data_IF_358411876734
#
_entry.id   IF_358411876734
#
_cell.length_a   1.000
_cell.length_b   1.000
_cell.length_c   1.000
_cell.angle_alpha   90.00
_cell.angle_beta   90.00
_cell.angle_gamma   90.00
#
_symmetry.space_group_name_H-M   'P 1'
#
loop_
_entity.id
_entity.type
_entity.pdbx_description
1 polymer ?
#
# COMPACT_ATOMS: atom_id res chain seq x y z
N UNK A 1 9.65 3.03 29.90
CA UNK A 1 10.91 2.83 29.35
C UNK A 1 11.19 1.56 29.32
N UNK A 2 11.44 0.82 27.82
CA UNK A 2 11.42 -0.04 27.54
C UNK A 2 13.00 -0.70 27.41
N UNK A 3 13.62 -1.37 28.23
CA UNK A 3 14.65 -2.16 29.04
C UNK A 3 15.22 -2.59 27.52
N UNK A 4 16.94 -2.10 26.76
CA UNK A 4 17.54 -2.32 26.28
C UNK A 4 17.83 -3.71 25.93
N UNK A 5 17.10 -4.48 25.23
CA UNK A 5 17.01 -6.65 25.38
C UNK A 5 18.46 -6.52 24.51
N UNK A 6 19.52 -7.34 24.90
CA UNK A 6 20.66 -7.87 24.38
C UNK A 6 19.91 -8.83 23.91
N UNK A 7 19.40 -9.73 23.51
CA UNK A 7 18.70 -10.95 22.75
C UNK A 7 17.32 -10.63 22.81
N UNK A 8 16.64 -11.38 21.66
CA UNK A 8 15.46 -11.32 21.46
C UNK A 8 14.91 -12.68 22.17
N UNK A 9 13.48 -12.58 23.17
CA UNK A 9 13.01 -13.47 23.95
C UNK A 9 12.50 -14.55 22.87
N UNK A 10 12.39 -15.92 23.38
CA UNK A 10 11.97 -17.10 22.13
C UNK A 10 10.86 -16.40 21.74
N UNK A 11 9.79 -16.90 22.64
CA UNK A 11 8.31 -16.18 22.29
C UNK A 11 7.79 -14.42 22.49
N UNK A 12 6.91 -14.60 21.63
CA UNK A 12 6.53 -13.00 21.88
C UNK A 12 5.57 -12.90 22.85
N UNK A 13 4.90 -11.67 23.53
CA UNK A 13 4.07 -11.43 23.83
C UNK A 13 2.54 -12.18 23.48
N UNK A 14 1.69 -12.70 24.40
CA UNK A 14 0.20 -13.38 24.31
C UNK A 14 -0.82 -11.87 23.90
N UNK A 15 -1.51 -12.22 22.85
CA UNK A 15 -2.89 -11.04 22.59
C UNK A 15 -3.82 -11.20 23.40
N UNK A 16 -4.90 -10.74 23.61
CA UNK A 16 -6.05 -11.13 24.61
C UNK A 16 -6.85 -12.15 23.60
N UNK A 17 -6.99 -12.28 22.89
CA UNK A 17 -7.21 -13.23 21.73
C UNK A 17 -6.44 -14.75 21.66
N UNK A 18 -5.21 -14.65 22.87
CA UNK A 18 -4.67 -15.97 23.14
C UNK A 18 -3.43 -16.21 21.99
N UNK A 19 -3.38 -15.70 20.82
CA UNK A 19 -2.44 -15.60 19.58
C UNK A 19 -0.93 -14.84 20.10
N UNK A 20 0.16 -15.76 19.76
CA UNK A 20 1.32 -14.87 19.98
C UNK A 20 1.48 -13.83 18.92
N UNK A 21 2.04 -12.58 19.30
CA UNK A 21 2.12 -11.41 18.73
C UNK A 21 3.72 -11.57 18.13
N UNK A 22 3.75 -11.45 17.03
CA UNK A 22 5.53 -11.86 16.49
C UNK A 22 6.01 -10.26 16.06
N UNK A 23 5.43 -9.57 15.79
CA UNK A 23 5.19 -7.93 15.01
C UNK A 23 4.89 -6.88 15.69
N UNK A 24 5.12 -6.13 16.70
CA UNK A 24 4.48 -4.58 16.85
C UNK A 24 5.06 -3.33 16.22
N UNK A 25 4.36 -2.79 15.78
CA UNK A 25 4.23 -0.99 15.39
C UNK A 25 3.55 -0.46 16.70
N UNK A 26 4.57 0.79 16.83
CA UNK A 26 3.58 1.06 18.29
C UNK A 26 3.64 2.69 17.72
N UNK A 27 2.77 3.72 17.49
CA UNK A 27 2.82 5.09 16.73
C UNK A 27 3.97 5.55 16.12
N UNK A 28 4.77 4.33 15.27
CA UNK A 28 5.86 4.43 14.40
C UNK A 28 5.32 5.79 12.89
N UNK A 29 6.37 6.51 12.74
CA UNK A 29 6.31 7.62 12.44
C UNK A 29 7.91 7.57 11.35
N UNK A 30 7.92 7.41 9.98
CA UNK A 30 8.71 7.50 9.03
C UNK A 30 8.89 9.10 8.01
N UNK A 31 10.09 9.51 8.74
CA UNK A 31 9.90 11.32 7.71
C UNK A 31 11.18 11.21 6.97
N UNK A 32 11.47 11.55 5.73
CA UNK A 32 12.29 11.63 5.17
C UNK A 32 12.78 13.40 4.33
N UNK A 33 13.90 13.53 4.56
CA UNK A 33 14.33 14.90 4.11
C UNK A 33 14.36 15.26 5.56
N UNK A 34 14.74 16.61 5.56
CA UNK A 34 15.20 17.26 7.11
C UNK A 34 14.71 19.09 6.50
N UNK A 35 13.98 19.44 7.81
CA UNK A 35 13.72 20.81 7.57
C UNK A 35 12.23 21.20 6.87
N UNK A 36 12.10 22.04 5.95
CA UNK A 36 10.86 22.46 5.18
C UNK A 36 10.86 21.16 3.97
N UNK A 37 11.75 20.85 3.89
CA UNK A 37 11.49 19.92 2.94
C UNK A 37 11.28 18.36 3.60
N UNK A 38 10.99 18.12 4.69
CA UNK A 38 10.39 17.29 5.47
C UNK A 38 9.20 16.49 4.89
N UNK A 39 9.68 15.24 4.59
CA UNK A 39 8.04 14.44 4.15
C UNK A 39 8.08 13.30 5.28
N UNK A 40 6.74 13.73 5.64
CA UNK A 40 5.86 12.45 6.54
C UNK A 40 5.55 11.13 5.78
N UNK A 41 6.37 10.63 5.57
CA UNK A 41 5.75 9.11 4.78
C UNK A 41 4.88 7.95 5.48
N UNK A 42 5.07 8.18 6.59
CA UNK A 42 4.20 7.52 7.60
C UNK A 42 3.70 7.88 8.99
N UNK A 43 2.94 7.95 9.23
CA UNK A 43 1.88 8.88 10.28
C UNK A 43 1.33 7.98 11.54
N UNK A 44 2.24 7.69 12.60
CA UNK A 44 1.33 7.27 13.65
C UNK A 44 0.96 6.05 13.63
N UNK A 45 1.59 5.09 12.43
CA UNK A 45 1.10 3.37 12.06
C UNK A 45 1.33 3.10 13.06
N UNK A 46 0.12 2.47 13.72
CA UNK A 46 0.09 1.16 15.17
C UNK A 46 -1.16 -0.28 14.22
N UNK A 47 -0.45 -1.47 14.45
CA UNK A 47 -0.62 -2.60 14.46
C UNK A 47 0.40 -3.58 14.51
N UNK A 48 -0.44 -4.59 14.75
CA UNK A 48 0.70 -5.83 15.19
C UNK A 48 -0.01 -7.20 14.30
N UNK A 49 1.28 -8.19 14.40
CA UNK A 49 0.88 -9.45 13.29
C UNK A 49 1.37 -10.69 14.45
N UNK A 50 0.48 -11.49 14.44
CA UNK A 50 0.73 -12.58 14.95
C UNK A 50 1.34 -13.58 14.25
N UNK A 51 2.02 -14.57 14.56
CA UNK A 51 2.89 -15.65 14.57
C UNK A 51 2.08 -16.50 13.74
N UNK A 52 2.41 -17.13 12.31
CA UNK A 52 1.92 -18.39 11.60
C UNK A 52 0.92 -16.99 10.54
N UNK A 53 0.78 -15.78 10.50
CA UNK A 53 -0.98 -15.43 9.94
C UNK A 53 0.43 -14.87 8.44
N UNK A 54 -0.52 -14.19 7.80
CA UNK A 54 -0.73 -13.37 6.22
C UNK A 54 -0.95 -12.09 6.88
N UNK A 55 -0.24 -11.07 7.30
CA UNK A 55 -0.62 -9.65 7.24
C UNK A 55 -0.26 -9.21 6.13
N UNK A 56 -1.59 -8.51 5.81
CA UNK A 56 -1.35 -7.75 4.18
C UNK A 56 -1.67 -6.30 5.12
N UNK A 57 -0.89 -5.49 4.15
CA UNK A 57 -0.71 -3.98 4.19
C UNK A 57 -1.12 -3.27 2.24
N UNK A 58 -2.11 -2.93 2.06
CA UNK A 58 -2.45 -2.06 1.30
C UNK A 58 -3.16 -0.66 1.13
N UNK A 59 -3.15 -0.55 -0.18
CA UNK A 59 -3.49 1.13 -0.59
C UNK A 59 -2.60 1.35 -1.36
N UNK A 60 -2.91 2.73 -2.29
CA UNK A 60 -2.08 3.71 -3.31
C UNK A 60 -0.65 3.06 -3.22
N UNK A 61 -0.33 3.55 -4.53
CA UNK A 61 1.61 3.74 -4.67
C UNK A 61 1.29 4.63 -3.66
N UNK A 62 2.69 4.69 -3.39
CA UNK A 62 3.46 6.26 -2.57
C UNK A 62 2.37 6.48 -0.78
N UNK A 63 1.79 5.25 -0.69
CA UNK A 63 0.91 5.24 0.34
C UNK A 63 1.65 5.27 2.01
N UNK A 64 3.19 4.65 1.56
CA UNK A 64 4.25 4.72 2.74
C UNK A 64 4.23 2.63 3.04
N UNK A 65 3.60 1.60 2.24
CA UNK A 65 3.90 0.43 2.94
C UNK A 65 5.17 -0.04 2.47
N UNK A 66 6.09 0.02 1.39
CA UNK A 66 6.95 -0.63 1.35
C UNK A 66 8.19 0.43 2.53
N UNK A 67 7.88 1.40 2.97
CA UNK A 67 8.20 2.48 3.86
C UNK A 67 8.69 1.64 4.78
N UNK A 68 7.27 1.39 5.61
CA UNK A 68 7.60 0.26 6.54
C UNK A 68 7.94 -0.93 6.59
N UNK A 69 7.59 -1.72 5.57
CA UNK A 69 8.20 -3.26 5.07
C UNK A 69 9.91 -2.73 5.63
N UNK A 70 10.27 -1.67 4.79
CA UNK A 70 11.78 -1.14 4.92
C UNK A 70 12.01 -0.57 6.16
N UNK A 71 11.45 -0.39 6.99
CA UNK A 71 11.43 0.13 8.71
C UNK A 71 11.60 -0.96 9.69
N UNK A 72 10.92 -2.09 9.10
CA UNK A 72 11.26 -3.42 9.74
C UNK A 72 12.18 -4.12 9.54
N UNK A 73 12.83 -4.17 8.56
CA UNK A 73 14.35 -4.59 8.45
C UNK A 73 15.57 -3.60 9.04
N UNK A 74 14.72 -2.64 9.26
CA UNK A 74 15.64 -1.44 9.85
C UNK A 74 16.66 -1.21 8.50
N UNK A 75 16.00 -0.59 7.45
CA UNK A 75 16.93 0.05 6.11
C UNK A 75 16.23 1.24 6.77
N UNK A 76 14.95 1.79 6.97
CA UNK A 76 14.66 2.88 7.11
C UNK A 76 14.24 3.30 8.46
N UNK A 77 14.76 4.27 9.23
CA UNK A 77 14.53 4.71 10.47
C UNK A 77 13.28 5.28 11.09
N UNK A 78 13.06 5.08 12.22
CA UNK A 78 12.06 5.69 12.50
C UNK A 78 12.09 6.87 13.67
N UNK A 79 11.54 7.91 12.85
CA UNK A 79 11.42 9.21 13.37
C UNK A 79 10.78 9.68 15.14
N UNK A 80 9.81 8.71 15.04
CA UNK A 80 9.16 8.53 16.65
C UNK A 80 8.91 7.44 16.31
N UNK A 81 7.91 6.96 17.74
CA UNK A 81 7.51 5.55 17.93
C UNK A 81 8.70 4.25 18.23
N UNK A 82 8.05 3.26 18.19
CA UNK A 82 8.97 1.54 18.41
C UNK A 82 8.37 0.66 17.24
N UNK A 83 9.21 0.02 16.88
CA UNK A 83 9.17 -2.32 16.12
C UNK A 83 9.51 -2.12 17.24
N UNK A 84 8.55 -3.28 17.85
CA UNK A 84 8.77 -4.50 18.41
C UNK A 84 8.88 -6.16 17.82
N UNK A 85 9.93 -6.81 17.91
CA UNK A 85 9.78 -7.90 17.21
C UNK A 85 9.69 -8.88 18.26
N UNK A 86 9.15 -10.08 18.78
CA UNK A 86 9.14 -11.19 20.16
C UNK A 86 8.49 -10.10 20.93
N UNK A 87 8.42 -9.13 21.58
CA UNK A 87 8.17 -7.51 22.75
C UNK A 87 9.24 -7.42 22.60
N UNK A 88 10.92 -7.80 21.55
CA UNK A 88 11.95 -6.90 22.08
C UNK A 88 11.78 -5.55 21.05
N UNK A 89 12.21 -4.88 21.15
CA UNK A 89 12.29 -3.81 20.92
C UNK A 89 13.65 -3.40 19.29
N UNK A 90 13.32 -3.50 18.49
CA UNK A 90 14.26 -3.30 17.26
C UNK A 90 14.63 -2.11 16.62
N UNK A 91 13.68 -0.87 16.88
CA UNK A 91 13.69 -0.03 16.09
C UNK A 91 15.15 0.84 16.71
N UNK A 92 15.57 1.87 16.65
CA UNK A 92 16.76 3.19 16.98
C UNK A 92 17.69 2.25 17.01
N UNK A 93 18.53 2.88 18.20
CA UNK A 93 20.09 1.93 18.19
C UNK A 93 19.97 0.95 18.86
N UNK A 94 20.46 -0.46 18.69
CA UNK A 94 20.60 -1.66 19.18
C UNK A 94 21.85 -2.33 19.11
N UNK A 95 21.86 -3.56 19.71
CA UNK A 95 23.02 -4.23 19.79
C UNK A 95 23.14 -4.83 18.37
N UNK A 96 24.94 -5.31 18.45
CA UNK A 96 25.40 -5.86 17.57
C UNK A 96 24.73 -7.38 17.21
N UNK A 97 24.57 -8.10 18.49
CA UNK A 97 23.71 -9.39 18.13
C UNK A 97 22.32 -9.23 17.66
N UNK A 98 22.01 -8.18 18.66
CA UNK A 98 20.10 -8.45 18.07
C UNK A 98 20.45 -7.76 16.86
N UNK A 99 21.30 -7.25 16.15
CA UNK A 99 20.95 -6.46 14.54
C UNK A 99 21.37 -7.68 13.71
N UNK A 100 21.91 -8.90 14.30
CA UNK A 100 22.43 -10.63 13.69
C UNK A 100 21.04 -11.11 13.41
N UNK A 101 20.41 -11.23 14.93
CA UNK A 101 19.48 -12.33 15.20
C UNK A 101 18.20 -11.48 14.37
N UNK A 102 17.69 -9.95 14.62
CA UNK A 102 16.77 -9.53 13.34
C UNK A 102 17.00 -9.64 12.12
N UNK A 103 18.22 -9.85 11.39
CA UNK A 103 18.77 -9.44 10.01
C UNK A 103 18.71 -11.56 9.44
N UNK A 104 18.65 -12.30 10.26
CA UNK A 104 18.77 -13.85 10.62
C UNK A 104 17.29 -14.23 10.40
N UNK A 105 15.90 -13.99 11.28
CA UNK A 105 14.82 -14.10 11.49
C UNK A 105 13.64 -13.06 10.46
N UNK A 106 14.11 -12.23 10.21
CA UNK A 106 13.33 -11.50 9.09
C UNK A 106 14.38 -10.79 8.04
N UNK A 107 13.11 -11.80 6.67
CA UNK A 107 13.64 -11.63 5.80
C UNK A 107 13.06 -10.89 4.34
N UNK A 108 13.59 -10.22 3.41
CA UNK A 108 12.42 -9.73 2.76
C UNK A 108 12.24 -9.95 1.06
N UNK A 109 11.61 -10.12 0.59
CA UNK A 109 10.93 -10.41 -1.18
C UNK A 109 11.32 -9.01 -1.80
N UNK A 110 12.06 -8.57 -2.71
CA UNK A 110 11.75 -6.85 -3.09
C UNK A 110 10.80 -7.19 -3.86
N UNK A 111 10.07 -6.16 -4.57
CA UNK A 111 8.75 -5.75 -5.88
C UNK A 111 9.99 -5.99 -7.06
N UNK A 112 11.53 -5.81 -7.43
CA UNK A 112 12.05 -5.95 -8.77
C UNK A 112 13.20 -7.05 -8.49
N UNK A 113 12.78 -8.40 -8.79
CA UNK A 113 13.76 -9.27 -8.76
C UNK A 113 14.84 -8.66 -9.41
N UNK A 114 15.06 -7.98 -10.85
CA UNK A 114 16.41 -7.39 -11.24
C UNK A 114 17.33 -7.02 -10.53
N UNK A 115 16.44 -6.13 -10.07
CA UNK A 115 17.32 -4.77 -9.18
C UNK A 115 18.04 -5.31 -7.96
N UNK A 116 17.54 -6.93 -7.32
CA UNK A 116 17.77 -7.08 -5.80
C UNK A 116 18.85 -8.28 -5.89
N UNK A 117 19.17 -8.75 -6.89
CA UNK A 117 19.88 -9.87 -7.08
C UNK A 117 21.01 -9.28 -7.87
N UNK A 118 22.32 -10.04 -7.54
CA UNK A 118 23.61 -9.23 -7.72
C UNK A 118 23.86 -10.35 -9.36
N UNK A 119 23.78 -9.67 -10.46
CA UNK A 119 23.91 -10.08 -11.96
C UNK A 119 25.15 -11.05 -12.05
N UNK A 120 26.36 -10.41 -11.45
CA UNK A 120 27.35 -10.98 -11.41
C UNK A 120 27.79 -12.30 -11.10
N UNK A 121 26.84 -12.61 -9.96
CA UNK A 121 26.89 -13.96 -9.14
C UNK A 121 26.33 -15.02 -9.87
N UNK A 122 26.54 -16.29 -9.59
CA UNK A 122 25.77 -17.65 -9.56
C UNK A 122 24.22 -17.25 -9.14
N UNK A 123 23.33 -18.53 -8.93
CA UNK A 123 22.14 -18.93 -8.54
C UNK A 123 22.47 -19.32 -6.85
N UNK A 124 23.58 -20.26 -7.16
CA UNK A 124 23.85 -21.03 -6.14
C UNK A 124 24.74 -19.87 -4.94
N UNK A 125 25.43 -19.04 -5.50
CA UNK A 125 26.63 -17.99 -4.53
C UNK A 125 25.11 -17.30 -4.05
N UNK A 126 23.88 -16.86 -4.52
CA UNK A 126 23.29 -15.83 -4.45
C UNK A 126 22.44 -16.08 -3.04
N UNK A 127 22.02 -17.78 -3.49
CA UNK A 127 20.78 -18.02 -2.56
C UNK A 127 21.87 -18.68 -0.93
N UNK A 128 23.13 -19.09 -1.21
CA UNK A 128 24.07 -19.31 -0.45
C UNK A 128 24.78 -18.13 0.68
N UNK A 129 24.80 -17.17 0.17
CA UNK A 129 25.40 -15.71 0.58
C UNK A 129 24.82 -15.74 2.44
N UNK A 130 23.61 -15.89 2.67
CA UNK A 130 22.83 -15.73 4.05
C UNK A 130 23.57 -17.16 4.59
N UNK A 131 23.71 -18.27 4.25
CA UNK A 131 24.09 -19.65 5.18
C UNK A 131 25.39 -19.26 4.82
N UNK A 132 26.36 -18.69 4.36
CA UNK A 132 27.92 -18.28 4.66
C UNK A 132 27.95 -17.26 5.62
N UNK A 133 27.21 -15.84 5.30
CA UNK A 133 26.74 -15.01 6.58
C UNK A 133 27.04 -15.43 7.89
N UNK A 134 25.81 -15.94 8.16
CA UNK A 134 25.00 -16.74 9.71
C UNK A 134 25.90 -18.33 10.00
N UNK A 135 26.54 -19.24 9.21
CA UNK A 135 27.40 -20.00 9.25
C UNK A 135 26.12 -21.28 9.83
N UNK A 136 25.25 -21.33 9.08
CA UNK A 136 23.91 -21.91 9.08
C UNK A 136 23.83 -23.54 8.52
N UNK A 137 25.19 -23.84 8.32
CA UNK A 137 25.46 -25.23 7.84
C UNK A 137 26.65 -25.86 8.49
N UNK A 138 26.37 -27.12 8.45
CA UNK A 138 28.06 -27.72 9.40
C UNK A 138 29.25 -27.52 8.26
N UNK A 139 29.14 -28.30 6.69
CA UNK A 139 30.25 -28.88 6.07
C UNK A 139 29.49 -28.41 4.69
N UNK A 140 30.64 -28.10 3.50
CA UNK A 140 30.25 -28.29 2.30
C UNK A 140 28.67 -29.02 1.92
N UNK A 141 28.91 -30.49 2.13
CA UNK A 141 27.71 -30.92 1.61
C UNK A 141 26.09 -30.63 2.00
N UNK A 142 26.34 -30.39 3.10
CA UNK A 142 25.38 -29.96 4.05
C UNK A 142 24.44 -28.75 3.34
N UNK A 143 25.34 -27.32 3.02
CA UNK A 143 25.21 -26.52 2.50
C UNK A 143 24.69 -26.52 1.11
N UNK A 144 25.42 -27.37 -0.04
CA UNK A 144 24.70 -27.82 -1.06
C UNK A 144 23.48 -28.23 -0.99
N UNK A 145 23.09 -29.72 -0.22
CA UNK A 145 21.82 -29.91 -0.06
C UNK A 145 20.85 -29.27 0.40
N UNK A 146 21.21 -28.19 1.47
CA UNK A 146 20.03 -26.94 1.62
C UNK A 146 19.78 -25.90 0.49
N UNK A 147 20.44 -25.87 -0.26
CA UNK A 147 20.19 -24.73 -1.93
C UNK A 147 19.47 -25.96 -2.53
N UNK A 148 20.20 -27.11 -2.81
CA UNK A 148 19.22 -28.20 -4.04
C UNK A 148 18.33 -27.85 -3.29
N UNK A 149 17.18 -28.24 -1.88
CA UNK A 149 16.19 -28.89 -1.18
C UNK A 149 15.48 -27.04 -1.66
N UNK A 150 15.74 -25.86 -1.35
CA UNK A 150 15.34 -24.72 -1.29
C UNK A 150 15.14 -24.28 -3.09
N UNK A 151 15.64 -24.84 -4.05
CA UNK A 151 15.73 -24.32 -5.35
C UNK A 151 14.38 -25.42 -5.50
N UNK A 152 14.39 -26.74 -5.23
CA UNK A 152 13.69 -27.50 -5.87
C UNK A 152 11.94 -27.07 -5.31
N UNK A 153 12.11 -26.68 -4.28
CA UNK A 153 10.96 -26.21 -3.10
C UNK A 153 10.30 -25.24 -4.08
N UNK A 154 11.26 -24.14 -4.77
CA UNK A 154 10.46 -23.05 -5.98
C UNK A 154 10.33 -23.47 -6.96
N UNK A 155 10.34 -25.05 -6.94
CA UNK A 155 10.22 -25.33 -8.54
C UNK A 155 11.65 -24.66 -9.31
N UNK A 156 12.41 -24.77 -8.86
CA UNK A 156 13.51 -24.73 -9.93
C UNK A 156 14.54 -26.03 -10.31
N UNK A 157 15.48 -26.39 -11.31
CA UNK A 157 15.86 -27.47 -11.12
C UNK A 157 17.29 -27.20 -10.50
N UNK A 158 18.07 -28.14 -10.01
CA UNK A 158 19.60 -27.70 -9.30
C UNK A 158 20.63 -27.47 -10.35
N UNK A 159 20.32 -27.83 -11.49
CA UNK A 159 21.21 -27.47 -12.60
C UNK A 159 21.23 -26.02 -13.25
N UNK A 160 20.06 -24.97 -12.40
CA UNK A 160 20.13 -23.42 -12.79
C UNK A 160 20.96 -22.86 -11.84
N UNK A 161 21.19 -24.11 -10.77
CA UNK A 161 22.56 -23.17 -9.86
C UNK A 161 23.84 -22.48 -10.13
N UNK A 162 24.10 -23.01 -11.55
CA UNK A 162 25.28 -22.46 -11.83
C UNK A 162 25.43 -21.48 -13.34
N UNK A 163 23.35 -21.15 -13.22
CA UNK A 163 23.48 -20.16 -14.57
C UNK A 163 23.35 -18.61 -13.42
N UNK A 164 23.50 -17.64 -14.46
CA UNK A 164 23.55 -16.17 -13.85
C UNK A 164 22.10 -15.82 -13.26
N UNK A 165 21.86 -14.71 -12.96
CA UNK A 165 19.97 -13.97 -13.02
C UNK A 165 19.70 -13.46 -13.87
N UNK A 166 20.33 -13.22 -15.33
CA UNK A 166 20.14 -12.49 -16.17
C UNK A 166 19.50 -13.62 -17.54
N UNK A 167 20.29 -14.90 -17.02
CA UNK A 167 19.54 -15.91 -17.91
C UNK A 167 18.21 -16.68 -17.72
N UNK A 168 17.76 -16.30 -16.63
CA UNK A 168 16.26 -16.01 -16.29
C UNK A 168 15.06 -15.16 -16.62
N UNK A 169 13.80 -15.86 -16.59
CA UNK A 169 12.55 -15.24 -16.76
C UNK A 169 12.13 -13.99 -15.69
N UNK A 170 11.51 -13.31 -15.86
CA UNK A 170 11.30 -12.07 -14.82
C UNK A 170 10.40 -13.29 -13.17
N UNK A 171 9.97 -14.36 -13.89
CA UNK A 171 9.14 -15.27 -12.45
C UNK A 171 9.95 -16.29 -11.98
N UNK A 172 11.19 -16.81 -13.14
CA UNK A 172 12.41 -17.40 -12.32
C UNK A 172 13.39 -16.56 -11.16
N UNK A 173 13.19 -14.69 -11.45
CA UNK A 173 14.22 -14.40 -10.55
C UNK A 173 13.38 -14.20 -9.39
N UNK A 174 12.32 -14.02 -9.45
CA UNK A 174 11.48 -14.24 -8.42
C UNK A 174 11.81 -14.99 -7.27
N UNK A 175 11.57 -16.39 -8.15
CA UNK A 175 11.51 -17.84 -7.18
C UNK A 175 13.09 -18.01 -6.87
N UNK A 176 14.14 -17.11 -7.29
CA UNK A 176 15.52 -16.96 -6.94
C UNK A 176 15.64 -16.33 -5.81
N UNK A 177 14.67 -15.27 -5.59
CA UNK A 177 14.27 -13.99 -4.79
C UNK A 177 13.79 -14.29 -3.64
N UNK A 178 13.23 -15.90 -3.90
CA UNK A 178 11.96 -15.92 -2.51
C UNK A 178 13.31 -17.44 -2.04
N UNK A 179 13.80 -18.00 -2.70
CA UNK A 179 14.89 -19.02 -2.27
C UNK A 179 15.33 -18.63 -1.72
N UNK A 180 16.32 -17.24 -2.11
CA UNK A 180 17.35 -17.19 -0.91
C UNK A 180 17.07 -15.96 0.12
N UNK A 181 15.62 -15.88 0.40
CA UNK A 181 14.82 -15.59 1.60
C UNK A 181 14.97 -16.75 2.72
N UNK A 182 14.40 -17.90 1.51
CA UNK A 182 13.74 -18.97 2.33
C UNK A 182 14.51 -20.01 2.99
N UNK A 183 15.82 -19.40 2.64
CA UNK A 183 17.55 -20.63 2.72
C UNK A 183 17.50 -19.91 4.43
N UNK A 184 17.42 -19.38 4.83
CA UNK A 184 17.53 -18.64 5.86
C UNK A 184 16.84 -19.28 7.16
N UNK A 185 15.62 -19.77 6.87
CA UNK A 185 14.73 -20.35 7.56
C UNK A 185 13.88 -19.07 8.51
N UNK A 186 13.64 -18.05 8.05
CA UNK A 186 12.96 -17.31 8.50
C UNK A 186 11.71 -17.46 9.37
N UNK A 187 11.02 -16.45 10.59
CA UNK A 187 9.97 -16.29 11.26
C UNK A 187 9.22 -15.36 10.27
N UNK A 188 9.89 -14.51 9.75
CA UNK A 188 8.80 -13.43 9.46
C UNK A 188 9.54 -12.72 7.85
N UNK A 189 8.50 -12.91 7.11
CA UNK A 189 9.03 -12.59 5.84
C UNK A 189 8.19 -11.33 5.09
N UNK A 190 9.04 -10.31 4.90
CA UNK A 190 8.44 -9.35 4.19
C UNK A 190 8.00 -9.21 2.46
N UNK A 191 6.94 -9.36 2.10
CA UNK A 191 6.86 -9.58 0.66
C UNK A 191 6.67 -8.27 0.14
N UNK A 192 7.51 -7.50 -0.41
CA UNK A 192 7.21 -5.99 -1.06
C UNK A 192 6.48 -6.29 -2.40
N UNK A 193 5.78 -6.34 -2.95
CA UNK A 193 4.42 -6.42 -4.08
C UNK A 193 5.43 -7.87 -5.29
N UNK A 194 5.11 -8.53 -4.11
CA UNK A 194 6.47 -9.62 -4.97
C UNK A 194 5.88 -10.58 -6.30
N UNK A 195 4.86 -10.07 -6.47
CA UNK A 195 3.81 -10.83 -7.75
C UNK A 195 3.74 -9.56 -8.86
N UNK A 196 3.42 -8.37 -8.49
CA UNK A 196 3.21 -6.96 -9.03
C UNK A 196 3.74 -6.98 -10.95
N UNK A 197 4.94 -7.78 -10.98
CA UNK A 197 5.31 -7.58 -12.58
C UNK A 197 5.62 -9.21 -12.76
N UNK A 198 4.26 -10.04 -12.53
CA UNK A 198 4.11 -11.32 -12.83
C UNK A 198 3.33 -11.40 -13.91
N UNK A 199 3.48 -12.23 -14.68
CA UNK A 199 2.09 -13.04 -15.37
C UNK A 199 0.67 -13.54 -14.75
N UNK A 200 -0.31 -13.40 -14.87
CA UNK A 200 -1.34 -14.37 -14.01
C UNK A 200 -1.10 -15.13 -13.39
N UNK A 201 -0.48 -16.23 -14.53
CA UNK A 201 -0.01 -17.88 -14.39
C UNK A 201 0.79 -18.02 -13.31
N UNK A 202 1.80 -17.53 -13.32
CA UNK A 202 3.13 -17.21 -12.87
C UNK A 202 2.54 -16.59 -11.17
N UNK A 203 1.87 -15.73 -10.88
CA UNK A 203 1.64 -14.89 -9.77
C UNK A 203 0.43 -16.17 -8.82
N UNK A 204 -0.42 -16.80 -9.57
CA UNK A 204 -1.00 -17.76 -8.72
C UNK A 204 0.17 -18.83 -8.28
N UNK A 205 1.53 -19.35 -9.05
CA UNK A 205 2.54 -20.39 -8.74
C UNK A 205 2.74 -19.67 -7.24
N UNK A 206 3.48 -18.56 -7.14
CA UNK A 206 4.08 -18.00 -6.33
C UNK A 206 3.01 -17.36 -5.34
N UNK A 207 1.97 -17.36 -5.19
CA UNK A 207 1.17 -17.19 -4.18
C UNK A 207 0.67 -18.36 -3.52
N UNK A 208 0.65 -19.53 -3.97
CA UNK A 208 0.52 -21.01 -3.31
C UNK A 208 1.79 -21.39 -2.51
N UNK A 209 3.13 -21.45 -3.44
CA UNK A 209 4.12 -21.47 -2.86
C UNK A 209 4.13 -20.67 -1.48
N UNK A 210 4.13 -19.15 -1.48
CA UNK A 210 4.36 -18.67 -0.35
C UNK A 210 2.96 -19.14 1.01
N UNK A 211 1.68 -19.62 0.43
CA UNK A 211 0.96 -20.50 1.38
C UNK A 211 1.69 -21.85 1.80
N UNK A 212 2.31 -22.27 1.15
CA UNK A 212 2.86 -23.94 1.62
C UNK A 212 3.68 -23.45 2.25
N UNK A 213 4.66 -22.42 2.17
CA UNK A 213 5.79 -21.88 3.01
C UNK A 213 5.37 -21.28 4.31
N UNK A 214 4.25 -20.80 4.34
CA UNK A 214 3.08 -20.40 5.64
C UNK A 214 2.93 -21.39 6.22
N UNK A 215 2.36 -22.49 5.95
CA UNK A 215 1.05 -23.79 6.41
C UNK A 215 2.60 -25.10 6.96
N UNK A 216 3.67 -25.29 6.19
CA UNK A 216 4.46 -26.11 6.50
C UNK A 216 5.21 -25.54 7.31
N UNK A 217 6.18 -24.48 7.37
CA UNK A 217 7.30 -23.80 7.94
C UNK A 217 6.46 -22.73 9.49
N UNK A 218 5.61 -22.83 9.44
CA UNK A 218 4.84 -21.38 10.39
C UNK A 218 5.50 -20.47 9.90
N UNK A 219 5.57 -19.83 8.85
CA UNK A 219 6.21 -18.46 8.68
C UNK A 219 5.07 -17.67 8.46
N UNK A 220 5.22 -16.49 9.08
CA UNK A 220 4.54 -15.05 9.01
C UNK A 220 4.92 -14.47 8.36
N UNK A 221 4.07 -13.53 7.14
CA UNK A 221 4.04 -13.31 6.17
C UNK A 221 3.58 -11.46 6.37
N UNK A 222 4.02 -10.18 6.30
CA UNK A 222 4.09 -8.93 6.03
C UNK A 222 3.74 -8.95 4.53
N UNK A 223 2.76 -9.15 4.09
CA UNK A 223 2.53 -8.99 2.40
C UNK A 223 2.27 -7.68 1.93
N UNK A 224 2.83 -7.09 1.18
CA UNK A 224 2.58 -5.36 0.76
C UNK A 224 2.10 -6.12 -0.91
N UNK A 225 0.80 -5.24 -1.01
CA UNK A 225 0.14 -4.96 -2.05
C UNK A 225 -0.63 -4.17 -3.03
N UNK A 226 -0.74 -3.59 -3.83
CA UNK A 226 -1.62 -2.64 -4.13
C UNK A 226 -3.11 -3.24 -4.96
N UNK A 227 -3.14 -4.56 -4.89
CA UNK A 227 -4.06 -5.64 -5.68
C UNK A 227 -5.10 -6.34 -4.59
N UNK A 228 -6.22 -5.57 -4.39
CA UNK A 228 -7.04 -6.45 -3.48
C UNK A 228 -7.59 -7.86 -3.46
N UNK A 229 -8.02 -7.99 -5.14
CA UNK A 229 -8.31 -9.28 -5.37
C UNK A 229 -6.92 -10.43 -5.11
N UNK A 230 -6.38 -10.17 -4.96
CA UNK A 230 -4.72 -11.46 -4.59
C UNK A 230 -4.89 -11.27 -2.98
N UNK A 231 -5.12 -9.82 -2.53
CA UNK A 231 -5.02 -9.76 -1.04
C UNK A 231 -5.84 -10.63 -0.38
N UNK A 232 -6.86 -10.78 -0.82
CA UNK A 232 -8.18 -11.52 -0.32
C UNK A 232 -8.17 -13.03 -0.48
N UNK A 233 -7.36 -13.70 -1.12
CA UNK A 233 -6.69 -14.91 -1.31
C UNK A 233 -6.05 -15.84 -0.60
N UNK A 234 -4.70 -14.62 0.21
CA UNK A 234 -3.40 -14.81 0.74
C UNK A 234 -3.96 -14.34 2.32
N UNK A 235 -4.56 -13.03 2.80
CA UNK A 235 -4.21 -13.13 3.85
C UNK A 235 -5.65 -13.45 4.88
N UNK A 236 -4.88 -13.45 6.37
CA UNK A 236 -5.64 -13.70 7.53
C UNK A 236 -6.38 -12.35 7.75
N UNK A 237 -5.12 -11.10 8.06
CA UNK A 237 -5.99 -10.26 8.33
C UNK A 237 -4.96 -8.84 7.02
N UNK A 238 -5.85 -7.70 7.21
CA UNK A 238 -5.68 -6.92 6.25
C UNK A 238 -5.21 -5.41 7.04
N UNK A 239 -4.09 -4.68 6.93
CA UNK A 239 -4.20 -3.30 7.35
C UNK A 239 -4.22 -2.07 5.80
N UNK A 240 -5.11 -1.45 5.54
CA UNK A 240 -5.40 -0.20 4.91
C UNK A 240 -4.59 0.97 5.13
N UNK A 241 -3.69 1.55 4.34
CA UNK A 241 -2.96 2.51 4.09
C UNK A 241 -3.38 3.47 3.32
N UNK A 242 -3.80 4.61 3.96
CA UNK A 242 -3.96 6.04 3.11
C UNK A 242 -3.11 7.24 3.38
N UNK A 243 -2.11 7.20 2.32
CA UNK A 243 -1.26 8.69 2.82
C UNK A 243 -0.37 8.61 4.01
N UNK A 244 0.09 7.86 4.15
CA UNK A 244 0.53 7.30 5.64
C UNK A 244 0.42 6.90 6.94
N UNK A 245 -1.16 7.03 6.84
CA UNK A 245 -2.19 6.70 7.87
C UNK A 245 -2.63 5.21 8.05
N UNK A 246 -2.66 4.82 8.69
CA UNK A 246 -4.02 3.37 9.08
C UNK A 246 -4.99 3.68 9.12
N UNK A 247 -5.88 3.66 8.26
CA UNK A 247 -7.21 3.63 8.10
C UNK A 247 -7.89 2.52 8.42
N UNK A 248 -7.64 1.39 8.56
CA UNK A 248 -8.67 0.25 8.84
C UNK A 248 -7.94 -0.83 9.03
N UNK A 249 -7.83 -1.48 9.77
CA UNK A 249 -7.89 -2.68 10.22
C UNK A 249 -8.26 -4.18 10.64
N UNK A 250 -8.72 -5.03 9.74
CA UNK A 250 -9.19 -6.51 10.05
C UNK A 250 -9.22 -7.74 9.32
N UNK A 251 -9.88 -9.10 10.10
CA UNK A 251 -9.53 -9.83 9.06
C UNK A 251 -9.63 -9.45 7.36
N UNK A 252 -9.55 -10.94 6.71
CA UNK A 252 -9.72 -10.41 5.59
C UNK A 252 -11.19 -10.61 5.37
N UNK A 253 -12.00 -11.58 5.70
CA UNK A 253 -13.83 -11.87 5.83
C UNK A 253 -14.46 -10.88 6.53
N UNK A 254 -13.89 -10.43 7.41
CA UNK A 254 -14.37 -9.08 7.98
C UNK A 254 -14.41 -7.69 6.80
N UNK A 255 -13.34 -7.15 6.47
CA UNK A 255 -13.01 -6.17 5.39
C UNK A 255 -13.53 -6.13 4.66
N UNK A 256 -13.74 -7.24 3.46
CA UNK A 256 -14.74 -7.30 2.22
C UNK A 256 -16.42 -7.64 3.33
N UNK A 257 -16.45 -7.90 4.42
CA UNK A 257 -18.10 -7.73 4.61
C UNK A 257 -18.21 -6.65 5.23
N UNK A 258 -17.52 -5.95 6.21
CA UNK A 258 -17.75 -4.44 6.40
C UNK A 258 -16.69 -3.82 6.11
N UNK A 259 -16.20 -3.24 5.42
CA UNK A 259 -15.84 -1.93 4.89
C UNK A 259 -16.45 -0.53 5.69
N UNK A 260 -15.65 -0.89 6.48
CA UNK A 260 -16.19 0.80 7.42
C UNK A 260 -15.77 1.86 6.86
N UNK A 261 -14.40 2.49 6.80
CA UNK A 261 -13.85 3.53 6.26
C UNK A 261 -13.74 3.90 4.51
N UNK A 262 -14.47 4.65 4.27
CA UNK A 262 -14.65 5.27 2.95
C UNK A 262 -13.98 5.47 1.89
N UNK A 263 -12.46 4.81 2.15
CA UNK A 263 -11.13 4.76 1.52
C UNK A 263 -10.93 3.43 0.87
N UNK A 264 -11.73 2.45 2.37
CA UNK A 264 -11.63 0.84 2.10
C UNK A 264 -12.77 0.62 0.57
N UNK A 265 -13.21 1.29 1.06
CA UNK A 265 -15.24 1.24 0.03
C UNK A 265 -14.61 1.26 -1.08
N UNK A 266 -14.05 2.49 -1.30
CA UNK A 266 -12.99 3.03 -3.17
C UNK A 266 -12.28 2.13 -3.29
N UNK A 267 -11.19 1.51 -2.32
CA UNK A 267 -10.36 0.52 -2.75
C UNK A 267 -10.81 -1.04 -3.61
N UNK A 268 -12.13 -1.10 -2.39
CA UNK A 268 -12.84 -2.81 -3.09
C UNK A 268 -13.90 -2.49 -4.16
N UNK A 269 -14.50 -0.94 -4.43
CA UNK A 269 -15.22 -0.87 -5.35
C UNK A 269 -14.04 -0.90 -7.02
N UNK A 270 -13.01 -0.83 -6.75
CA UNK A 270 -12.12 -0.81 -7.77
C UNK A 270 -11.60 -2.09 -8.18
N UNK A 271 -12.02 -3.36 -7.69
CA UNK A 271 -11.78 -4.42 -7.78
C UNK A 271 -12.42 -4.94 -9.19
N UNK A 272 -11.72 -5.37 -10.25
CA UNK A 272 -12.03 -5.62 -10.96
C UNK A 272 -13.56 -6.84 -11.08
N UNK A 273 -14.79 -6.72 -11.76
CA UNK A 273 -15.49 -8.01 -11.96
C UNK A 273 -15.05 -8.96 -13.19
N UNK A 274 -14.79 -10.24 -13.04
CA UNK A 274 -14.61 -11.10 -13.73
C UNK A 274 -15.57 -11.12 -15.29
N UNK A 275 -17.17 -10.28 -15.04
CA UNK A 275 -17.94 -10.62 -16.14
C UNK A 275 -18.16 -8.80 -16.60
N UNK A 276 -17.50 -9.28 -17.99
CA UNK A 276 -17.36 -7.47 -18.73
C UNK A 276 -18.68 -6.97 -18.64
N UNK A 277 -20.14 -7.44 -18.87
CA UNK A 277 -21.23 -7.18 -18.89
C UNK A 277 -21.40 -6.29 -17.22
N UNK A 278 -21.29 -6.67 -16.33
CA UNK A 278 -21.46 -6.20 -15.28
C UNK A 278 -20.38 -4.81 -14.66
N UNK A 279 -18.69 -5.19 -15.22
CA UNK A 279 -17.82 -4.63 -15.41
C UNK A 279 -18.33 -2.91 -16.36
N UNK A 280 -19.07 -3.22 -16.65
CA UNK A 280 -18.98 -2.00 -18.27
C UNK A 280 -19.98 -1.03 -17.01
N UNK A 281 -21.25 -1.72 -16.25
CA UNK A 281 -22.07 -0.99 -15.43
C UNK A 281 -22.24 -1.02 -14.41
N UNK A 282 -20.64 -0.66 -13.64
CA UNK A 282 -20.02 -1.08 -12.21
C UNK A 282 -20.10 0.64 -11.85
N UNK A 283 -20.10 1.01 -11.06
CA UNK A 283 -20.09 2.17 -10.62
C UNK A 283 -19.62 2.26 -9.21
N UNK A 284 -18.17 2.79 -9.70
CA UNK A 284 -16.90 3.22 -8.97
C UNK A 284 -17.43 4.21 -7.48
N UNK A 285 -16.66 4.06 -6.78
CA UNK A 285 -16.70 4.52 -5.29
C UNK A 285 -15.41 5.54 -4.86
N UNK A 286 -15.54 6.66 -5.07
CA UNK A 286 -14.48 7.82 -5.02
C UNK A 286 -14.57 8.06 -3.89
N UNK A 287 -13.62 7.77 -3.04
CA UNK A 287 -13.30 8.78 -1.64
C UNK A 287 -12.68 9.92 -1.68
N UNK A 288 -13.25 10.71 -1.07
CA UNK A 288 -12.70 12.64 -1.03
C UNK A 288 -12.22 12.18 0.50
N UNK A 289 -11.02 12.97 0.99
CA UNK A 289 -10.75 13.28 2.43
C UNK A 289 -11.75 14.43 3.08
N UNK A 290 -12.39 15.14 2.34
CA UNK A 290 -13.19 16.21 2.67
C UNK A 290 -14.74 15.36 3.38
N UNK A 291 -14.66 14.16 3.13
CA UNK A 291 -16.04 14.01 4.35
C UNK A 291 -15.83 14.09 5.45
N UNK A 292 -14.17 14.38 5.86
CA UNK A 292 -14.05 13.99 7.16
C UNK A 292 -13.87 15.20 8.07
N UNK A 293 -14.43 15.52 9.19
CA UNK A 293 -14.44 16.86 10.02
C UNK A 293 -13.43 16.58 10.96
N UNK A 294 -12.58 17.04 10.98
CA UNK A 294 -11.31 16.68 12.17
C UNK A 294 -10.86 18.00 12.57
N UNK A 295 -11.66 19.34 12.34
CA UNK A 295 -11.51 20.80 13.03
C UNK A 295 -11.46 20.29 14.47
N UNK A 296 -12.22 19.73 15.34
CA UNK A 296 -12.77 19.57 16.63
C UNK A 296 -12.05 18.56 17.20
N UNK A 297 -11.78 17.27 16.85
CA UNK A 297 -11.58 16.00 17.20
C UNK A 297 -10.43 15.33 16.46
N UNK A 298 -9.17 15.15 16.35
CA UNK A 298 -8.24 14.75 16.14
C UNK A 298 -8.66 12.69 15.66
N UNK A 299 -8.53 12.41 14.19
CA UNK A 299 -8.67 10.76 14.17
C UNK A 299 -8.16 10.32 15.36
N UNK A 300 -8.10 8.78 15.47
CA UNK A 300 -7.34 8.02 15.97
C UNK A 300 -8.10 6.38 15.23
N UNK A 301 -6.88 5.60 15.43
CA UNK A 301 -7.61 4.27 15.31
C UNK A 301 -8.31 3.53 16.41
N UNK A 302 -9.11 3.21 16.46
CA UNK A 302 -10.32 2.72 17.12
C UNK A 302 -10.80 1.40 16.97
N UNK A 303 -10.64 0.24 18.09
CA UNK A 303 -11.40 -0.90 18.08
C UNK A 303 -12.84 -0.62 17.86
N UNK A 304 -14.03 -1.74 17.20
CA UNK A 304 -14.90 -1.40 17.17
C UNK A 304 -15.39 -2.70 17.33
N UNK A 305 -14.95 -3.60 18.00
CA UNK A 305 -15.24 -5.54 18.05
C UNK A 305 -14.42 -5.88 16.96
N UNK A 306 -14.61 -7.55 17.19
CA UNK A 306 -14.27 -8.59 16.15
C UNK A 306 -12.70 -8.37 15.73
N UNK A 307 -11.83 -8.01 16.42
CA UNK A 307 -10.86 -7.52 16.19
C UNK A 307 -10.60 -6.40 14.52
N UNK A 308 -11.39 -5.72 14.47
CA UNK A 308 -11.52 -4.36 13.30
C UNK A 308 -11.47 -3.66 14.10
N UNK A 309 -10.41 -2.26 13.44
CA UNK A 309 -10.02 -1.31 13.74
C UNK A 309 -10.31 -0.52 12.46
N UNK A 310 -10.98 0.54 12.87
CA UNK A 310 -11.25 2.04 12.15
C UNK A 310 -10.48 3.17 12.73
N UNK A 311 -10.19 4.07 11.75
CA UNK A 311 -9.24 5.60 12.00
C UNK A 311 -10.67 6.46 11.59
N UNK A 312 -10.87 7.26 12.68
CA UNK A 312 -11.85 8.16 12.90
C UNK A 312 -12.20 8.60 14.51
N UNK A 313 -12.79 10.16 14.19
CA UNK A 313 -13.22 10.73 15.32
C UNK A 313 -14.19 10.10 16.13
N UNK A 314 -14.58 10.10 17.46
CA UNK A 314 -15.75 9.55 18.16
C UNK A 314 -17.11 9.92 17.65
N UNK A 315 -17.12 10.46 16.98
CA UNK A 315 -18.73 10.51 16.12
C UNK A 315 -18.44 8.99 14.86
N UNK A 316 -17.67 9.29 14.25
CA UNK A 316 -17.61 8.67 12.90
C UNK A 316 -17.56 7.12 13.52
N UNK A 317 -16.50 6.73 14.31
CA UNK A 317 -16.54 5.22 15.39
C UNK A 317 -18.02 4.88 15.97
N UNK A 318 -19.33 5.34 16.22
CA UNK A 318 -19.91 5.34 16.92
C UNK A 318 -21.04 4.61 15.89
N UNK A 319 -20.84 5.71 14.46
CA UNK A 319 -21.78 5.64 13.25
C UNK A 319 -21.29 4.06 13.07
N UNK A 320 -19.94 3.96 13.09
CA UNK A 320 -19.20 2.82 12.57
C UNK A 320 -19.46 1.25 12.82
N UNK A 321 -19.61 1.29 14.25
CA UNK A 321 -19.76 0.56 15.61
C UNK A 321 -21.50 0.25 15.04
N UNK A 322 -22.43 1.12 14.95
CA UNK A 322 -23.76 0.97 14.38
C UNK A 322 -24.07 0.05 13.29
N UNK A 323 -23.27 1.02 12.44
CA UNK A 323 -22.96 -0.10 11.09
C UNK A 323 -23.03 -1.57 11.04
N UNK A 324 -21.62 -1.70 12.02
CA UNK A 324 -21.27 -3.22 12.19
C UNK A 324 -22.17 -4.02 13.23
N UNK A 325 -23.10 -3.55 14.04
CA UNK A 325 -23.96 -4.04 14.78
C UNK A 325 -25.31 -4.47 14.30
N UNK A 326 -25.42 -3.46 13.04
CA UNK A 326 -26.58 -4.07 12.40
C UNK A 326 -26.34 -5.50 11.54
N UNK A 327 -25.46 -5.88 11.33
CA UNK A 327 -24.76 -7.06 10.91
C UNK A 327 -25.21 -7.05 9.45
N UNK A 328 -25.40 -6.10 8.83
CA UNK A 328 -25.44 -6.20 7.32
C UNK A 328 -24.37 -5.67 6.63
N UNK A 329 -23.67 -6.64 5.63
CA UNK A 329 -22.99 -6.11 4.80
C UNK A 329 -22.66 -4.88 3.95
N UNK A 330 -21.91 -4.65 4.41
CA UNK A 330 -21.96 -3.08 3.35
C UNK A 330 -21.52 -3.33 1.99
N UNK A 331 -22.46 -2.83 1.17
CA UNK A 331 -22.20 -2.71 -0.11
C UNK A 331 -21.00 -2.11 -0.77
N UNK A 332 -20.09 -2.22 -1.14
CA UNK A 332 -18.99 -1.54 -1.70
C UNK A 332 -18.70 -1.22 -3.54
N UNK A 333 -19.89 -2.41 -3.68
CA UNK A 333 -19.99 -2.27 -5.64
C UNK A 333 -21.71 -2.26 -5.98
N UNK A 334 -21.82 -0.86 -6.43
CA UNK A 334 -22.81 -0.61 -6.98
C UNK A 334 -23.24 -1.37 -8.57
N UNK A 335 -23.50 -1.88 -9.09
CA UNK A 335 -23.95 -2.47 -10.55
C UNK A 335 -25.59 -1.87 -11.30
N UNK A 336 -25.11 -1.12 -11.84
CA UNK A 336 -26.40 -0.06 -12.57
C UNK A 336 -26.78 -1.25 -13.26
N UNK A 337 -28.80 -1.60 -13.54
CA UNK A 337 -29.32 -2.49 -14.52
C UNK A 337 -28.83 -1.89 -15.63
N UNK A 338 -28.57 -2.35 -16.62
CA UNK A 338 -28.14 -2.20 -17.89
C UNK A 338 -29.60 -1.48 -18.78
N UNK A 339 -30.69 -2.04 -18.61
CA UNK A 339 -31.72 -1.40 -19.06
C UNK A 339 -32.62 -0.62 -18.25
N UNK A 340 -31.94 0.12 -17.33
CA UNK A 340 -32.65 0.50 -16.27
C UNK A 340 -32.49 2.13 -17.07
N UNK A 341 -33.84 3.19 -17.26
CA UNK A 341 -33.93 4.46 -17.54
C UNK A 341 -32.66 5.30 -16.77
N UNK A 342 -32.54 6.51 -17.90
CA UNK A 342 -31.11 7.26 -17.59
C UNK A 342 -31.22 8.21 -15.76
N UNK A 343 -32.69 8.02 -15.56
CA UNK A 343 -33.34 8.94 -14.44
C UNK A 343 -33.01 8.15 -13.21
N UNK A 344 -33.62 7.00 -13.43
CA UNK A 344 -33.37 5.16 -12.63
C UNK A 344 -31.55 5.44 -12.08
N UNK A 345 -30.35 5.28 -13.18
CA UNK A 345 -29.17 5.22 -13.24
C UNK A 345 -28.36 6.88 -12.55
N UNK A 346 -29.40 7.96 -12.43
CA UNK A 346 -28.92 9.21 -12.33
C UNK A 346 -29.26 8.50 -10.71
N UNK A 347 -30.46 8.70 -10.33
CA UNK A 347 -30.94 8.94 -8.93
C UNK A 347 -30.28 7.41 -7.90
N UNK A 348 -29.67 5.82 -8.45
CA UNK A 348 -28.73 5.12 -7.79
C UNK A 348 -27.69 5.55 -7.73
N UNK A 349 -27.01 6.44 -8.37
CA UNK A 349 -25.61 7.27 -8.36
C UNK A 349 -26.29 8.09 -7.51
N UNK A 350 -26.68 9.17 -7.02
CA UNK A 350 -27.25 10.02 -6.35
C UNK A 350 -27.45 9.11 -4.82
N UNK A 351 -28.06 8.20 -4.66
CA UNK A 351 -28.16 7.51 -3.43
C UNK A 351 -27.08 6.16 -2.66
N UNK A 352 -25.81 6.27 -3.60
CA UNK A 352 -24.91 5.61 -3.14
C UNK A 352 -23.78 6.83 -3.00
N UNK A 353 -23.80 7.96 -3.14
CA UNK A 353 -22.85 9.13 -2.54
C UNK A 353 -23.24 9.33 -1.34
N UNK A 354 -22.58 8.13 -0.43
CA UNK A 354 -22.95 8.15 0.68
C UNK A 354 -24.16 8.70 1.77
N UNK A 355 -24.93 8.24 2.37
CA UNK A 355 -25.54 8.38 3.20
C UNK A 355 -24.98 9.32 4.38
N UNK A 356 -25.31 10.42 4.34
CA UNK A 356 -25.10 11.75 5.47
C UNK A 356 -23.94 11.81 6.39
N UNK A 357 -23.12 12.49 5.67
CA UNK A 357 -22.57 13.64 6.73
C UNK A 357 -23.37 14.79 6.03
N UNK A 358 -24.14 15.36 6.95
CA UNK A 358 -24.84 16.47 6.73
C UNK A 358 -23.95 17.54 5.82
N UNK A 359 -24.78 17.70 4.94
CA UNK A 359 -24.87 19.15 3.95
C UNK A 359 -23.29 19.29 2.83
N UNK A 360 -22.91 18.34 2.49
CA UNK A 360 -21.59 18.59 2.05
C UNK A 360 -21.69 18.12 0.62
N UNK A 361 -22.95 17.68 0.11
CA UNK A 361 -23.57 16.77 -0.98
C UNK A 361 -23.47 17.66 -2.08
N UNK A 362 -22.93 18.76 -2.41
CA UNK A 362 -23.36 19.93 -3.61
C UNK A 362 -22.01 19.89 -4.53
N UNK A 363 -21.02 18.91 -4.02
CA UNK A 363 -20.03 18.91 -5.16
C UNK A 363 -19.76 17.97 -5.73
N UNK A 364 -20.33 17.79 -7.36
CA UNK A 364 -20.49 17.32 -8.47
C UNK A 364 -19.34 16.19 -8.59
N UNK A 365 -19.01 14.95 -8.24
CA UNK A 365 -17.80 14.31 -8.57
C UNK A 365 -17.08 14.01 -9.99
N UNK A 366 -16.83 15.10 -10.50
CA UNK A 366 -16.13 15.53 -11.93
C UNK A 366 -15.38 16.88 -11.53
N UNK A 367 -15.48 17.57 -10.19
CA UNK A 367 -15.01 18.91 -10.10
C UNK A 367 -13.63 18.68 -8.98
N UNK A 368 -12.51 17.59 -10.02
CA UNK A 368 -11.32 17.51 -9.32
C UNK A 368 -10.22 18.54 -9.12
N UNK A 369 -10.71 19.57 -9.12
CA UNK A 369 -9.42 21.11 -9.35
C UNK A 369 -8.13 20.41 -9.76
N UNK A 370 -8.11 19.76 -11.04
CA UNK A 370 -6.99 19.57 -11.41
C UNK A 370 -5.97 20.53 -11.95
N UNK A 371 -5.34 20.25 -11.33
CA UNK A 371 -3.61 21.22 -12.42
C UNK A 371 -3.70 21.11 -14.05
N UNK A 372 -4.29 20.19 -14.68
CA UNK A 372 -4.12 20.01 -15.63
C UNK A 372 -5.34 21.47 -16.51
N UNK A 373 -6.20 21.53 -15.97
CA UNK A 373 -6.96 22.80 -16.31
C UNK A 373 -6.42 23.84 -15.68
N UNK A 374 -5.65 23.92 -15.15
CA UNK A 374 -4.48 25.18 -15.29
C UNK A 374 -3.62 25.65 -16.31
N UNK A 375 -3.01 24.71 -16.26
CA UNK A 375 -1.96 24.23 -17.75
C UNK A 375 -2.48 23.97 -18.80
N UNK A 376 -3.65 23.93 -19.90
CA UNK A 376 -4.16 23.38 -20.65
C UNK A 376 -4.91 25.02 -20.83
N UNK A 377 -5.28 25.88 -20.01
CA UNK A 377 -6.14 26.93 -19.86
C UNK A 377 -4.93 28.15 -20.55
N UNK A 378 -3.46 27.82 -19.46
CA UNK A 378 -2.27 28.72 -19.90
C UNK A 378 -2.06 28.93 -21.42
N UNK A 379 -2.44 27.59 -21.99
CA UNK A 379 -1.75 27.33 -23.40
C UNK A 379 -2.43 28.05 -24.44
N UNK A 380 -3.76 27.32 -24.21
CA UNK A 380 -5.24 28.20 -24.93
C UNK A 380 -6.15 29.35 -24.24
N UNK A 381 -6.13 30.25 -23.98
CA UNK A 381 -6.42 31.16 -22.71
C UNK A 381 -7.73 31.36 -23.51
N UNK A 382 -8.56 31.63 -24.86
CA UNK A 382 -9.76 31.68 -25.08
C UNK A 382 -10.51 30.25 -24.54
N UNK A 383 -10.26 29.34 -24.79
CA UNK A 383 -10.84 27.73 -24.64
C UNK A 383 -10.76 27.65 -23.20
N UNK A 384 -9.41 27.82 -22.65
CA UNK A 384 -9.91 27.70 -20.99
C UNK A 384 -10.86 28.48 -20.41
N UNK A 385 -11.31 29.83 -20.91
CA UNK A 385 -12.40 30.94 -20.50
C UNK A 385 -13.48 29.96 -20.85
N UNK A 386 -13.88 29.54 -21.96
CA UNK A 386 -15.46 29.04 -22.44
C UNK A 386 -15.36 27.66 -21.32
N UNK A 387 -13.87 26.77 -21.15
CA UNK A 387 -14.26 25.60 -20.39
C UNK A 387 -14.57 25.96 -18.76
N UNK A 388 -14.28 27.48 -18.35
CA UNK A 388 -14.53 28.00 -17.12
C UNK A 388 -15.49 28.08 -17.07
N UNK A 389 -16.30 28.57 -18.13
CA UNK A 389 -17.58 29.32 -17.87
C UNK A 389 -18.85 28.32 -17.99
N UNK A 390 -18.34 26.95 -18.90
CA UNK A 390 -18.99 25.36 -18.95
C UNK A 390 -19.18 24.66 -17.33
N UNK A 391 -18.26 24.71 -16.54
CA UNK A 391 -17.76 24.39 -15.56
C UNK A 391 -18.28 24.89 -14.12
N UNK A 392 -18.90 26.40 -14.14
CA UNK A 392 -19.20 27.42 -13.69
C UNK A 392 -20.52 27.24 -13.79
N UNK A 393 -21.17 26.78 -15.05
CA UNK A 393 -22.74 26.67 -15.17
C UNK A 393 -23.19 25.20 -14.53
N UNK A 394 -22.13 24.12 -14.91
CA UNK A 394 -22.57 23.21 -13.81
C UNK A 394 -21.92 22.83 -12.61
N UNK A 395 -21.94 24.20 -12.04
CA UNK A 395 -21.56 24.18 -10.94
C UNK A 395 -19.92 23.33 -10.26
N UNK A 396 -18.78 23.18 -10.90
CA UNK A 396 -17.69 22.61 -10.74
C UNK A 396 -16.88 24.10 -10.75
N UNK A 397 -16.81 24.20 -9.11
CA UNK A 397 -16.17 25.44 -8.85
C UNK A 397 -14.49 25.38 -8.76
N UNK A 398 -13.99 24.03 -8.45
CA UNK A 398 -12.85 23.90 -8.50
C UNK A 398 -12.15 24.23 -9.45
N UNK A 399 -12.73 23.36 -11.09
CA UNK A 399 -12.56 23.38 -12.33
C UNK A 399 -12.56 25.20 -12.63
N UNK A 400 -13.54 25.39 -12.38
CA UNK A 400 -13.72 26.94 -13.10
C UNK A 400 -12.66 27.43 -12.16
N UNK A 401 -12.11 27.67 -11.09
CA UNK A 401 -11.34 28.32 -10.29
C UNK A 401 -9.82 28.20 -11.12
N UNK A 402 -9.48 26.93 -11.46
CA UNK A 402 -8.03 26.08 -12.11
C UNK A 402 -8.08 27.18 -13.93
N UNK A 403 -9.10 26.83 -14.40
CA UNK A 403 -9.21 27.14 -15.60
C UNK A 403 -8.94 28.46 -15.83
N UNK A 404 -9.60 29.60 -14.84
CA UNK A 404 -9.76 30.86 -14.98
C UNK A 404 -8.28 31.51 -14.49
N UNK A 405 -7.50 31.08 -13.33
CA UNK A 405 -6.86 31.41 -13.29
C UNK A 405 -5.45 30.72 -14.33
N UNK A 406 -5.61 29.61 -14.77
CA UNK A 406 -4.45 29.42 -16.17
C UNK A 406 -4.38 30.26 -17.24
N UNK A 407 -5.66 30.76 -17.52
CA UNK A 407 -6.17 31.60 -18.67
C UNK A 407 -5.84 32.87 -18.19
N UNK A 408 -5.81 33.75 -17.11
CA UNK A 408 -5.69 34.75 -16.88
C UNK A 408 -4.31 35.09 -16.96
N UNK A 409 -3.57 33.47 -16.56
CA UNK A 409 -1.42 34.03 -16.43
C UNK A 409 -1.24 33.95 -17.91
N UNK A 410 -2.06 33.01 -18.61
CA UNK A 410 -1.87 32.98 -20.35
C UNK A 410 -1.64 34.21 -20.95
N UNK A 411 -3.26 34.80 -20.67
CA UNK A 411 -3.03 36.04 -21.29
C UNK A 411 -1.56 37.06 -20.87
N UNK A 412 -1.76 37.30 -19.20
CA UNK A 412 -0.46 38.22 -19.58
C UNK A 412 0.35 37.95 -19.50
N UNK A 413 1.09 36.66 -19.80
CA UNK A 413 2.10 36.18 -20.75
C UNK A 413 2.32 36.62 -22.02
N UNK A 414 1.28 36.69 -22.74
CA UNK A 414 0.99 36.82 -24.35
C UNK A 414 1.11 38.37 -24.23
N UNK A 415 0.29 38.58 -23.48
CA UNK A 415 0.54 40.93 -23.57
C UNK A 415 2.12 40.87 -23.40
N UNK A 416 2.80 40.36 -22.44
CA UNK A 416 4.39 40.72 -22.13
C UNK A 416 5.03 40.30 -23.35
N UNK A 417 4.85 39.22 -24.02
CA UNK A 417 5.47 38.80 -25.48
C UNK A 417 5.32 39.56 -26.60
N UNK A 418 3.94 40.27 -26.75
CA UNK A 418 3.85 41.03 -27.74
C UNK A 418 4.21 42.38 -27.52
N UNK A 419 4.02 43.12 -26.20
CA UNK A 419 4.52 44.23 -25.83
C UNK A 419 5.95 43.65 -26.41
N UNK A 420 6.67 42.95 -25.46
CA UNK A 420 8.49 42.92 -25.94
C UNK A 420 8.72 42.21 -27.30
N UNK A 421 8.09 42.27 -28.64
CA UNK A 421 7.92 42.53 -29.94
C UNK A 421 7.72 43.77 -30.28
N UNK A 422 6.56 44.29 -29.52
CA UNK A 422 6.55 45.82 -30.12
C UNK A 422 7.35 46.47 -30.14
N UNK A 423 7.94 46.57 -28.95
CA UNK A 423 9.16 47.74 -28.56
C UNK A 423 10.37 47.55 -29.48
N UNK A 424 10.75 45.72 -30.19
CA UNK A 424 12.27 45.28 -30.61
C UNK A 424 11.67 45.69 -32.02
N UNK A 425 10.16 45.86 -32.64
CA UNK A 425 10.10 46.42 -33.75
C UNK A 425 10.47 47.93 -33.89
N UNK A 426 10.02 48.77 -32.80
CA UNK A 426 10.41 50.24 -32.30
C UNK A 426 11.52 50.37 -32.64
N UNK A 427 12.58 49.57 -32.00
CA UNK A 427 14.01 49.76 -31.88
C UNK A 427 14.59 49.21 -33.13
N UNK A 428 14.10 48.67 -33.93
CA UNK A 428 14.37 48.19 -35.45
C UNK A 428 14.50 49.15 -36.47
N UNK A 429 13.26 50.03 -36.38
CA UNK A 429 12.75 50.98 -37.04
C UNK A 429 13.71 52.74 -36.88
N UNK A 430 14.16 52.43 -35.73
CA UNK A 430 14.71 54.43 -34.88
C UNK A 430 16.57 53.69 -35.36
#
# INVERSE_FOLDING_TARGET
MSKNVSHLPENGPIAENGREVLLILKNVDITFGKGDNAVRAVKNASFDIYKGETFSLVGESGSGKTTIGRAVIRVNPCAAGEIQYKGGRISGKTSKTLDREVIRNIQMVFQDPAASLNERATVDYIVSEGLYNFKLFENEADRVAKVENIINEVGLLPEHLTRYPHEFSGGQRQRIGIARAMVMEPELVIADEPISALDVSIRAQVLNLMKKFQKERDITYLFIAHDLSVVRFISDRIGVIYKGDIVEVATAEELFDFPLHPYTRSLISAIPIPDPKLEKNKVLFTYDPSVHDYSEEKPSLQCIGHDHYVFGNSKEIEEYKAIRESGKKVKSVTILDPDAPAEEKAAALEKEIIPDASGILDRPIHDTGSKWYSIGSFFLPPVGLIAGWIFKKKNYIRNFKMCRKGAIVGLCTLGAVIGLFGLALIGAVL
#
